data_IF_274451655837
#
_entry.id   IF_274451655837
#
_cell.length_a   1.000
_cell.length_b   1.000
_cell.length_c   1.000
_cell.angle_alpha   90.00
_cell.angle_beta   90.00
_cell.angle_gamma   90.00
#
_symmetry.space_group_name_H-M   'P 1'
#
loop_
_entity.id
_entity.type
_entity.pdbx_description
1 polymer ?
#
# COMPACT_ATOMS: atom_id res chain seq x y z
N UNK A 1 18.36 23.50 -7.12
CA UNK A 1 19.30 22.04 -7.53
C UNK A 1 19.68 21.13 -5.92
N UNK A 2 19.61 20.46 -5.56
CA UNK A 2 19.84 19.57 -5.00
C UNK A 2 21.54 18.71 -4.86
N UNK A 3 22.15 18.50 -4.12
CA UNK A 3 23.28 18.36 -4.12
C UNK A 3 23.63 17.24 -3.72
N UNK A 4 23.87 15.78 -3.77
CA UNK A 4 23.69 14.80 -3.47
C UNK A 4 25.40 14.08 -3.12
N UNK A 5 25.75 13.36 -1.99
CA UNK A 5 26.80 12.46 -1.98
C UNK A 5 26.36 10.82 -1.85
N UNK A 6 27.36 10.25 -2.66
CA UNK A 6 27.02 8.89 -2.94
C UNK A 6 28.19 8.69 -1.27
N UNK A 7 27.30 7.36 -0.73
CA UNK A 7 27.69 6.71 0.96
C UNK A 7 29.09 6.17 0.04
N UNK A 8 29.15 5.24 -0.53
CA UNK A 8 30.30 4.10 -1.27
C UNK A 8 31.45 4.78 -1.48
N UNK A 9 30.89 5.76 -1.99
CA UNK A 9 32.48 6.82 -3.04
C UNK A 9 32.05 8.30 -2.93
N UNK A 10 33.48 9.16 -2.34
CA UNK A 10 33.31 10.41 -1.81
C UNK A 10 32.91 11.62 -2.66
N UNK A 11 32.00 11.00 -3.94
CA UNK A 11 31.55 11.80 -5.07
C UNK A 11 30.63 12.78 -5.03
N UNK A 12 30.28 14.03 -5.06
CA UNK A 12 28.72 14.59 -5.41
C UNK A 12 28.70 14.59 -6.23
N UNK A 13 27.28 14.67 -6.66
CA UNK A 13 26.26 14.89 -7.41
C UNK A 13 25.00 16.12 -7.53
N UNK A 14 25.18 16.93 -8.50
CA UNK A 14 24.03 17.38 -8.72
C UNK A 14 22.92 16.77 -9.43
N UNK A 15 21.37 17.26 -9.00
CA UNK A 15 20.35 16.70 -9.37
C UNK A 15 19.61 17.67 -10.75
N UNK A 16 19.91 17.06 -11.48
CA UNK A 16 19.82 18.28 -13.05
C UNK A 16 17.84 18.49 -12.78
N UNK A 17 17.51 19.62 -12.96
CA UNK A 17 16.51 19.96 -12.82
C UNK A 17 15.63 19.53 -13.59
N UNK A 18 14.37 18.87 -13.55
CA UNK A 18 13.48 18.17 -14.25
C UNK A 18 14.27 16.63 -14.78
N UNK A 19 14.67 16.23 -14.35
CA UNK A 19 15.82 15.23 -14.76
C UNK A 19 15.31 13.71 -13.86
N UNK A 20 14.37 13.65 -12.92
CA UNK A 20 14.17 12.99 -11.54
C UNK A 20 15.45 12.13 -10.92
N UNK A 21 15.44 11.01 -10.95
CA UNK A 21 16.46 10.64 -10.06
C UNK A 21 17.82 10.10 -11.20
N UNK A 22 17.56 9.79 -12.17
CA UNK A 22 17.96 8.94 -13.32
C UNK A 22 19.92 9.66 -13.21
N UNK A 23 20.37 10.63 -13.36
CA UNK A 23 20.95 10.77 -13.62
C UNK A 23 22.12 10.05 -12.03
N UNK A 24 21.62 10.84 -10.65
CA UNK A 24 22.38 9.39 -9.64
C UNK A 24 22.83 8.38 -10.07
N UNK A 25 21.19 7.53 -10.39
CA UNK A 25 21.08 6.01 -11.19
C UNK A 25 22.40 6.06 -11.64
N UNK A 26 22.53 6.80 -13.19
CA UNK A 26 23.61 6.60 -14.11
C UNK A 26 25.05 6.54 -13.41
N UNK A 27 25.48 6.91 -11.98
CA UNK A 27 26.67 6.75 -11.76
C UNK A 27 26.46 5.52 -10.80
N UNK A 28 25.81 5.09 -9.77
CA UNK A 28 25.39 3.58 -9.75
C UNK A 28 25.59 2.37 -10.29
N UNK A 29 25.28 2.29 -11.62
CA UNK A 29 25.32 1.17 -12.34
C UNK A 29 26.10 0.70 -12.86
N UNK A 30 27.52 1.72 -13.08
CA UNK A 30 28.48 1.25 -13.65
C UNK A 30 29.63 0.90 -12.46
N UNK A 31 29.81 1.11 -11.54
CA UNK A 31 30.33 1.53 -10.38
C UNK A 31 30.07 0.08 -9.18
N UNK A 32 28.91 -0.25 -9.31
CA UNK A 32 28.04 -0.69 -8.23
C UNK A 32 27.13 -1.84 -8.58
N UNK A 33 27.67 -2.85 -9.94
CA UNK A 33 26.55 -3.92 -10.19
C UNK A 33 25.54 -4.73 -9.35
N UNK A 34 25.70 -4.81 -8.45
CA UNK A 34 25.27 -5.33 -7.20
C UNK A 34 24.35 -4.75 -6.60
N UNK A 35 24.05 -2.86 -6.70
CA UNK A 35 23.49 -2.12 -6.20
C UNK A 35 22.01 -2.58 -5.52
N UNK A 36 21.36 -2.69 -7.09
CA UNK A 36 19.82 -3.36 -6.75
C UNK A 36 19.58 -4.28 -5.32
N UNK A 37 20.45 -5.38 -5.46
CA UNK A 37 20.22 -6.34 -4.59
C UNK A 37 20.77 -5.89 -3.48
N UNK A 38 21.94 -5.53 -3.04
CA UNK A 38 22.25 -4.52 -1.69
C UNK A 38 21.37 -4.18 -1.28
N UNK A 39 20.76 -3.15 -2.30
CA UNK A 39 19.23 -2.81 -1.65
C UNK A 39 18.16 -3.14 -1.29
N UNK A 40 17.88 -4.25 -2.07
CA UNK A 40 16.83 -5.14 -2.06
C UNK A 40 17.03 -5.79 -0.65
N UNK A 41 18.04 -6.14 -0.07
CA UNK A 41 18.65 -6.70 1.10
C UNK A 41 19.28 -6.26 1.79
N UNK A 42 19.44 -5.08 2.30
CA UNK A 42 19.79 -4.04 3.27
C UNK A 42 18.58 -4.19 3.93
N UNK A 43 19.28 -4.49 5.42
CA UNK A 43 18.31 -4.07 6.68
C UNK A 43 17.91 -2.97 7.13
N UNK A 44 16.70 -2.43 7.34
CA UNK A 44 16.18 -0.90 7.98
C UNK A 44 18.03 -0.25 8.71
N UNK A 45 18.68 -1.15 9.59
CA UNK A 45 20.02 -0.88 10.07
C UNK A 45 20.85 -0.81 9.44
N UNK A 46 21.08 -0.82 8.42
CA UNK A 46 22.25 -0.55 7.18
C UNK A 46 21.84 0.33 6.36
N UNK A 47 21.09 0.50 6.17
CA UNK A 47 20.46 1.64 5.12
C UNK A 47 20.26 3.27 5.61
N UNK A 48 20.16 2.95 7.51
CA UNK A 48 19.79 3.86 7.97
C UNK A 48 18.05 3.94 7.74
N UNK A 49 17.05 4.56 8.51
CA UNK A 49 15.48 3.99 8.09
C UNK A 49 15.42 4.45 6.56
N UNK A 50 14.55 3.38 6.22
CA UNK A 50 14.06 3.26 4.59
C UNK A 50 13.79 4.94 4.12
N UNK A 51 12.95 5.77 5.59
CA UNK A 51 12.79 6.54 5.53
C UNK A 51 13.88 8.07 4.63
N UNK A 52 14.99 7.40 4.81
CA UNK A 52 15.90 8.39 3.80
C UNK A 52 15.61 7.92 2.25
N UNK A 53 15.38 7.25 1.85
CA UNK A 53 15.71 6.59 0.49
C UNK A 53 13.87 6.68 -0.38
N UNK A 54 12.90 7.00 0.96
CA UNK A 54 11.46 6.83 0.68
C UNK A 54 11.44 8.77 0.88
N UNK A 55 11.23 9.27 -0.19
CA UNK A 55 10.73 10.26 -1.07
C UNK A 55 9.82 10.97 0.60
N UNK A 56 9.82 12.30 0.90
CA UNK A 56 9.30 13.03 2.27
C UNK A 56 7.16 12.64 1.86
N UNK A 57 7.23 12.91 0.39
CA UNK A 57 6.01 12.66 -0.05
C UNK A 57 5.50 11.57 0.21
N UNK A 58 6.10 10.24 -0.33
CA UNK A 58 5.48 8.54 -0.08
C UNK A 58 5.50 8.83 1.73
N UNK A 59 6.43 8.82 2.44
CA UNK A 59 6.25 8.98 3.79
C UNK A 59 4.48 9.54 4.34
N UNK A 60 4.95 10.98 3.64
CA UNK A 60 3.49 11.52 4.32
C UNK A 60 2.05 10.28 3.98
N UNK A 61 2.25 9.98 2.81
CA UNK A 61 0.95 9.34 1.90
C UNK A 61 0.78 8.12 2.45
N UNK A 62 1.99 7.27 3.12
CA UNK A 62 1.61 6.29 3.61
C UNK A 62 1.28 5.94 5.13
N UNK A 63 1.98 7.03 6.02
CA UNK A 63 1.55 7.87 7.11
C UNK A 63 0.06 8.41 7.73
N UNK A 64 -0.37 8.81 6.12
CA UNK A 64 -1.82 9.39 6.25
C UNK A 64 -2.85 7.63 6.16
N UNK A 65 -2.33 6.68 5.49
CA UNK A 65 -2.97 5.48 5.08
C UNK A 65 -3.34 4.55 5.93
N UNK A 66 -2.26 4.59 6.97
CA UNK A 66 -1.67 3.46 7.87
C UNK A 66 -2.59 4.22 8.61
N UNK A 67 -2.99 5.63 9.46
CA UNK A 67 -2.92 6.01 10.28
C UNK A 67 -5.14 5.87 10.41
N UNK A 68 -5.27 6.11 9.08
CA UNK A 68 -6.89 6.24 8.97
C UNK A 68 -7.17 4.69 8.95
N UNK A 69 -6.62 3.85 8.24
CA UNK A 69 -7.21 2.39 7.48
C UNK A 69 -6.99 1.81 9.27
N UNK A 70 -6.21 1.61 9.89
CA UNK A 70 -5.54 1.18 11.17
C UNK A 70 -6.85 1.48 12.30
N UNK A 71 -6.92 2.51 12.21
CA UNK A 71 -7.86 3.11 13.98
C UNK A 71 -9.22 3.02 13.36
N UNK A 72 -9.75 3.03 11.51
CA UNK A 72 -11.12 3.19 11.11
C UNK A 72 -12.04 4.34 11.03
N UNK A 73 -10.77 5.21 10.98
CA UNK A 73 -11.22 6.79 10.87
C UNK A 73 -12.21 7.20 9.30
N UNK A 74 -12.48 8.34 8.83
CA UNK A 74 -13.39 8.82 8.12
C UNK A 74 -12.37 9.41 7.60
N UNK A 75 -12.74 9.44 6.03
CA UNK A 75 -11.00 9.86 4.85
C UNK A 75 -11.49 11.75 5.07
N UNK A 76 -12.30 12.23 5.87
CA UNK A 76 -12.18 13.83 6.09
C UNK A 76 -11.37 13.78 7.47
N UNK A 77 -10.88 12.73 8.41
CA UNK A 77 -10.37 13.55 9.08
C UNK A 77 -8.92 13.91 9.26
N UNK A 78 -8.39 13.40 7.86
CA UNK A 78 -6.92 14.50 7.40
C UNK A 78 -7.15 16.10 7.30
N UNK A 79 -8.26 16.59 7.33
CA UNK A 79 -8.46 17.87 7.30
C UNK A 79 -8.71 18.44 8.32
N UNK A 80 -9.56 17.81 8.87
CA UNK A 80 -9.97 18.51 10.36
C UNK A 80 -8.75 19.41 10.93
N UNK A 81 -9.33 20.50 11.85
CA UNK A 81 -8.55 21.36 11.87
C UNK A 81 -7.22 20.96 13.52
N UNK A 82 -8.08 20.43 13.84
CA UNK A 82 -7.26 19.97 14.67
C UNK A 82 -6.28 18.85 15.10
N UNK A 83 -6.74 17.63 14.10
CA UNK A 83 -5.74 17.21 13.53
C UNK A 83 -4.60 17.86 13.07
N UNK A 84 -4.67 18.66 11.78
CA UNK A 84 -4.04 19.14 11.07
C UNK A 84 -3.22 20.31 11.86
N UNK A 85 -3.27 20.35 13.18
CA UNK A 85 -2.46 21.09 13.92
C UNK A 85 -1.04 20.31 15.21
N UNK A 86 -1.91 19.33 15.13
CA UNK A 86 -1.32 18.18 15.98
C UNK A 86 0.02 17.07 15.32
N UNK A 87 -0.42 17.12 14.48
CA UNK A 87 0.21 15.89 13.13
C UNK A 87 1.85 16.35 12.75
N UNK A 88 2.38 15.86 12.50
CA UNK A 88 3.91 15.87 11.70
C UNK A 88 4.08 15.54 10.26
N UNK A 89 2.79 15.10 9.82
CA UNK A 89 2.54 14.71 8.20
C UNK A 89 1.89 16.25 7.29
N UNK A 90 2.32 16.48 6.28
CA UNK A 90 2.46 17.66 5.34
C UNK A 90 0.19 16.86 4.81
N UNK A 91 -0.12 18.48 5.67
CA UNK A 91 -1.62 18.01 5.14
C UNK A 91 -2.06 17.70 3.99
N UNK A 92 -3.09 17.15 3.72
CA UNK A 92 -3.32 16.54 2.38
C UNK A 92 -5.44 16.41 2.51
N UNK A 93 -5.91 16.49 1.17
CA UNK A 93 -7.31 16.22 1.05
C UNK A 93 -7.91 14.87 1.39
N UNK A 94 -9.10 14.95 1.82
CA UNK A 94 -10.14 14.10 1.63
C UNK A 94 -9.95 13.15 0.22
N UNK A 95 -10.00 13.78 -0.84
CA UNK A 95 -9.72 13.37 -1.79
C UNK A 95 -8.85 13.00 -2.54
N UNK A 96 -7.58 13.45 -2.05
CA UNK A 96 -5.96 12.90 -2.33
C UNK A 96 -5.82 11.71 -1.50
N UNK A 97 -6.39 11.58 -0.23
CA UNK A 97 -6.42 10.27 0.62
C UNK A 97 -6.91 9.32 -0.15
N UNK A 98 -8.38 9.21 -0.85
CA UNK A 98 -9.21 8.66 -1.66
C UNK A 98 -8.27 8.01 -2.48
N UNK A 99 -7.76 8.67 -3.68
CA UNK A 99 -6.78 8.36 -4.79
C UNK A 99 -5.74 7.31 -4.06
N UNK A 100 -5.03 7.83 -3.18
CA UNK A 100 -3.56 7.08 -2.02
C UNK A 100 -4.40 5.71 -2.03
N UNK A 101 -5.38 5.75 -1.59
CA UNK A 101 -6.03 4.44 -1.07
C UNK A 101 -6.33 3.65 -2.23
N UNK A 102 -6.68 3.77 -3.25
CA UNK A 102 -7.71 3.43 -4.38
C UNK A 102 -6.23 2.85 -5.47
N UNK A 103 -4.93 3.59 -5.38
CA UNK A 103 -3.93 3.15 -6.13
C UNK A 103 -2.75 1.83 -5.07
N UNK A 104 -3.06 2.17 -3.89
CA UNK A 104 -2.96 0.82 -2.69
C UNK A 104 -3.41 -0.20 -3.13
N UNK A 105 -4.91 -0.49 -3.57
CA UNK A 105 -5.59 -1.18 -4.13
C UNK A 105 -5.41 -1.77 -4.78
N UNK A 106 -4.98 -0.65 -5.93
CA UNK A 106 -4.59 -1.56 -7.14
C UNK A 106 -3.37 -2.34 -7.11
N UNK A 107 -2.39 -1.35 -6.47
CA UNK A 107 -0.95 -2.28 -6.28
C UNK A 107 -0.92 -3.52 -5.42
N UNK A 108 -2.12 -3.35 -4.85
CA UNK A 108 -2.51 -4.96 -3.89
C UNK A 108 -2.56 -5.67 -4.98
N UNK A 109 -3.31 -5.66 -5.57
CA UNK A 109 -4.27 -6.79 -6.45
C UNK A 109 -3.35 -7.21 -7.37
N UNK A 110 -2.69 -5.89 -8.36
CA UNK A 110 -1.66 -6.68 -9.52
C UNK A 110 -0.41 -7.56 -8.32
N UNK A 111 -0.03 -7.47 -7.10
CA UNK A 111 0.48 -8.30 -7.17
C UNK A 111 0.03 -9.67 -6.28
N UNK A 112 -1.13 -9.05 -5.55
CA UNK A 112 -2.25 -10.77 -6.15
C UNK A 112 -2.49 -11.64 -6.53
N UNK A 113 -2.57 -10.37 -8.41
CA UNK A 113 -2.35 -11.58 -9.56
C UNK A 113 -1.25 -12.21 -9.92
N UNK A 114 -0.22 -11.57 -9.73
CA UNK A 114 1.03 -12.36 -9.87
C UNK A 114 1.53 -13.26 -9.20
N UNK A 115 0.78 -13.43 -7.88
CA UNK A 115 1.76 -14.50 -7.28
C UNK A 115 0.12 -15.44 -6.97
N UNK A 116 -1.25 -15.59 -6.86
CA UNK A 116 -1.78 -16.56 -7.57
C UNK A 116 -1.75 -17.26 -8.34
N UNK A 117 -1.43 -18.93 -7.60
CA UNK A 117 -1.42 -19.71 -9.04
C UNK A 117 -2.70 -20.28 -9.80
N UNK A 118 -2.43 -21.28 -10.91
CA UNK A 118 -3.82 -21.57 -11.19
C UNK A 118 -4.98 -22.04 -10.47
N UNK A 119 -4.23 -23.18 -9.54
CA UNK A 119 -4.89 -23.71 -8.41
C UNK A 119 -4.68 -23.39 -7.24
N UNK A 120 -6.07 -22.85 -6.77
CA UNK A 120 -5.80 -22.10 -5.13
C UNK A 120 -7.84 -22.32 -4.67
N UNK A 121 -7.80 -22.36 -2.99
CA UNK A 121 -9.52 -22.56 -3.01
C UNK A 121 -9.91 -20.32 -2.92
N UNK A 122 -11.43 -21.00 -2.45
CA UNK A 122 -12.30 -19.99 -2.44
C UNK A 122 -12.59 -20.05 -0.97
N UNK A 123 -12.19 -18.76 -0.47
CA UNK A 123 -13.35 -18.79 1.15
C UNK A 123 -14.18 -18.03 1.23
N UNK A 124 -15.51 -18.30 1.39
CA UNK A 124 -16.53 -17.14 2.00
C UNK A 124 -16.82 -17.38 3.23
N UNK A 125 -16.71 -15.82 3.44
CA UNK A 125 -16.63 -15.17 5.10
C UNK A 125 -17.98 -14.67 5.09
N UNK A 126 -18.83 -14.87 6.37
CA UNK A 126 -20.29 -13.55 6.25
C UNK A 126 -20.04 -12.91 7.58
N UNK A 127 -20.00 -11.72 7.35
CA UNK A 127 -20.27 -11.19 8.88
C UNK A 127 -21.70 -9.86 8.58
N UNK A 128 -22.03 -9.55 9.98
CA UNK A 128 -22.81 -8.79 10.23
C UNK A 128 -22.51 -7.35 11.16
N UNK A 129 -22.58 -6.27 10.69
CA UNK A 129 -22.56 -5.16 11.20
C UNK A 129 -24.28 -3.83 11.43
N UNK A 130 -24.60 -4.09 12.52
CA UNK A 130 -25.96 -3.70 12.99
C UNK A 130 -26.89 -4.75 11.93
N UNK A 131 -27.57 -3.81 11.09
CA UNK A 131 -28.61 -4.56 9.94
C UNK A 131 -28.47 -4.76 8.79
N UNK A 132 -26.62 -4.80 8.36
CA UNK A 132 -26.03 -4.92 6.80
C UNK A 132 -25.22 -6.28 7.24
N UNK A 133 -25.49 -7.20 6.30
CA UNK A 133 -24.86 -8.25 6.33
C UNK A 133 -23.89 -8.21 5.02
N UNK A 134 -22.67 -8.66 5.16
CA UNK A 134 -21.68 -8.41 4.38
C UNK A 134 -21.07 -9.77 4.05
N UNK A 135 -20.90 -9.91 2.66
CA UNK A 135 -19.96 -11.11 2.07
C UNK A 135 -18.79 -10.89 1.38
N UNK A 136 -17.33 -11.64 2.11
CA UNK A 136 -16.06 -11.40 1.89
C UNK A 136 -15.78 -12.80 1.26
N UNK A 137 -15.11 -12.53 -0.04
CA UNK A 137 -14.45 -13.46 -0.87
C UNK A 137 -12.68 -13.53 -0.34
N UNK A 138 -12.24 -14.66 0.03
CA UNK A 138 -10.86 -14.59 -0.07
C UNK A 138 -10.30 -15.44 -1.56
N UNK A 139 -9.00 -15.48 -1.72
CA UNK A 139 -8.11 -16.64 -2.18
C UNK A 139 -7.54 -17.55 -1.29
N UNK A 140 -7.49 -18.71 -0.99
CA UNK A 140 -6.46 -19.04 -0.02
C UNK A 140 -5.37 -20.36 -1.16
N UNK A 141 -3.91 -20.37 -0.59
CA UNK A 141 -3.01 -20.66 -1.82
C UNK A 141 -1.78 -20.74 -0.78
N UNK A 142 -0.40 -21.91 -1.30
CA UNK A 142 0.41 -21.80 0.02
C UNK A 142 1.75 -21.28 -1.37
N UNK A 143 2.65 -20.67 -1.03
CA UNK A 143 3.73 -19.72 -1.49
C UNK A 143 4.74 -19.98 -0.43
N UNK A 144 5.66 -20.93 -0.84
CA UNK A 144 7.02 -21.13 0.20
C UNK A 144 6.83 -21.46 0.95
N UNK A 145 5.77 -22.57 1.39
CA UNK A 145 5.08 -23.54 2.68
C UNK A 145 3.96 -22.18 3.48
N UNK A 146 3.92 -21.42 2.97
CA UNK A 146 3.51 -20.06 3.85
C UNK A 146 1.94 -20.31 3.14
N UNK A 147 0.80 -20.62 3.78
CA UNK A 147 -1.01 -20.05 3.51
C UNK A 147 -0.69 -18.70 3.59
N UNK A 148 -1.56 -18.27 2.23
CA UNK A 148 -1.59 -16.59 2.08
C UNK A 148 -3.36 -16.24 1.85
N UNK A 149 -3.92 -15.76 2.37
CA UNK A 149 -5.44 -15.50 2.15
C UNK A 149 -5.96 -14.26 1.51
N UNK A 150 -5.55 -14.10 0.87
CA UNK A 150 -5.88 -12.42 0.68
C UNK A 150 -7.51 -12.20 0.12
N UNK A 151 -7.90 -10.94 0.70
CA UNK A 151 -9.23 -10.59 0.61
C UNK A 151 -9.20 -10.13 -1.06
N UNK A 152 -10.18 -10.72 -1.90
CA UNK A 152 -10.66 -10.61 -3.25
C UNK A 152 -11.70 -9.81 -3.77
N UNK A 153 -12.54 -9.49 -2.97
CA UNK A 153 -13.58 -8.90 -2.93
C UNK A 153 -15.00 -8.66 -1.82
N UNK A 154 -15.46 -7.52 -1.38
CA UNK A 154 -16.37 -7.71 0.10
C UNK A 154 -17.36 -6.78 -0.29
N UNK A 155 -18.39 -7.36 -0.42
CA UNK A 155 -19.61 -6.34 -0.67
C UNK A 155 -20.82 -6.87 0.30
N UNK A 156 -21.60 -5.66 0.83
CA UNK A 156 -23.07 -5.95 1.13
C UNK A 156 -24.11 -7.16 0.64
N UNK A 157 -24.50 -7.85 1.49
CA UNK A 157 -25.33 -8.84 0.67
C UNK A 157 -26.98 -7.95 0.45
N UNK A 158 -27.41 -7.88 -0.50
CA UNK A 158 -28.87 -7.48 -1.07
C UNK A 158 -29.70 -8.22 -0.37
N UNK A 159 -30.71 -7.89 0.32
CA UNK A 159 -31.91 -8.39 1.13
C UNK A 159 -32.82 -8.57 -0.37
N UNK A 160 -33.05 -9.18 -0.98
CA UNK A 160 -34.60 -9.77 -1.99
C UNK A 160 -35.32 -9.90 -0.96
N UNK A 161 -36.65 -9.01 -1.69
CA UNK A 161 -37.88 -9.51 -0.83
C UNK A 161 -38.00 -10.63 -0.71
N UNK A 162 -38.51 -11.32 0.14
CA UNK A 162 -38.65 -13.02 0.50
C UNK A 162 -39.42 -13.37 -0.57
N UNK A 163 -39.40 -13.78 -1.40
CA UNK A 163 -39.80 -15.01 -1.97
C UNK A 163 -39.91 -16.20 -1.25
N UNK A 164 -41.43 -16.23 -0.50
CA UNK A 164 -41.76 -17.33 0.33
C UNK A 164 -42.30 -18.29 -0.54
N UNK A 165 -41.69 -19.07 -1.15
CA UNK A 165 -41.48 -20.36 -1.79
C UNK A 165 -41.98 -22.06 -0.48
N UNK A 166 -42.89 -21.76 0.10
CA UNK A 166 -43.23 -22.52 0.47
C UNK A 166 -43.35 -23.86 -0.08
N UNK A 167 -42.57 -24.71 0.37
CA UNK A 167 -42.28 -25.55 -0.29
C UNK A 167 -43.88 -26.59 -0.12
N UNK A 168 -45.26 -26.86 -0.50
CA UNK A 168 -46.34 -27.63 0.22
C UNK A 168 -45.87 -28.72 0.36
N UNK A 169 -45.83 -29.65 1.13
CA UNK A 169 -45.76 -31.06 1.88
C UNK A 169 -47.20 -31.49 1.43
#
# INVERSE_FOLDING_TARGET
MGQWRCKICPRSYCQDDGSGYSNLIAHLRPRYPDFEERIRLASVSETGSLLNWVSQRVHTRLGWISWVVEEGLPLTFCEKPATRRNKKLAPISHVTMRDNILRVTEAVEDKVAQEIPDNFGIIFDGWSNDSEHYLAVFATYEVDRLVKTPLLSMAPIVNEPDDNLKAES
#
